data_IF_562976957608
#
_entry.id   IF_562976957608
#
_cell.length_a   1.000
_cell.length_b   1.000
_cell.length_c   1.000
_cell.angle_alpha   90.00
_cell.angle_beta   90.00
_cell.angle_gamma   90.00
#
_symmetry.space_group_name_H-M   'P 1'
#
loop_
_entity.id
_entity.type
_entity.pdbx_description
1 polymer ?
#
# COMPACT_ATOMS: atom_id res chain seq x y z
N UNK A 1 -1.03 -0.91 8.62
CA UNK A 1 -1.88 -0.44 7.31
C UNK A 1 -2.35 -1.77 7.00
N UNK A 2 -3.70 -2.02 6.19
CA UNK A 2 -4.01 -3.19 5.44
C UNK A 2 -4.71 -3.03 4.09
N UNK A 3 -4.05 -3.24 2.58
CA UNK A 3 -4.62 -3.12 1.69
C UNK A 3 -5.51 -4.20 1.49
N UNK A 4 -6.29 -3.99 0.00
CA UNK A 4 -7.12 -5.49 -0.16
C UNK A 4 -7.66 -5.29 -1.96
N UNK A 5 -7.39 -6.37 -2.85
CA UNK A 5 -8.00 -5.94 -3.45
C UNK A 5 -8.82 -6.55 -4.10
N UNK A 6 -10.19 -6.91 -4.42
CA UNK A 6 -11.38 -7.43 -4.93
C UNK A 6 -10.84 -7.96 -6.03
N UNK A 7 -11.52 -9.11 -5.82
CA UNK A 7 -10.79 -10.25 -6.97
C UNK A 7 -12.25 -11.06 -7.98
N UNK A 8 -13.37 -10.21 -7.90
CA UNK A 8 -14.62 -10.65 -8.26
C UNK A 8 -14.28 -10.97 -10.07
N UNK A 9 -13.58 -10.70 -10.87
CA UNK A 9 -13.38 -11.12 -11.70
C UNK A 9 -12.74 -12.77 -11.73
N UNK A 10 -12.22 -12.99 -10.71
CA UNK A 10 -11.91 -14.64 -10.62
C UNK A 10 -12.62 -15.37 -10.31
N UNK A 11 -13.69 -15.49 -9.69
CA UNK A 11 -14.71 -15.58 -9.36
C UNK A 11 -15.44 -16.13 -10.58
N UNK A 12 -15.42 -15.70 -11.80
CA UNK A 12 -16.39 -15.82 -12.96
C UNK A 12 -15.30 -16.96 -13.97
N UNK A 13 -14.08 -16.71 -13.90
CA UNK A 13 -13.44 -17.77 -14.55
C UNK A 13 -13.33 -19.22 -14.00
N UNK A 14 -13.47 -19.27 -12.50
CA UNK A 14 -13.73 -20.66 -12.27
C UNK A 14 -11.81 -21.24 -11.89
N UNK A 15 -11.28 -20.45 -12.08
CA UNK A 15 -9.80 -20.73 -11.59
C UNK A 15 -9.64 -20.63 -10.52
N UNK A 16 -8.48 -21.19 -10.12
CA UNK A 16 -8.33 -20.91 -8.62
C UNK A 16 -7.93 -19.61 -8.38
N UNK A 17 -8.53 -18.97 -7.39
CA UNK A 17 -7.90 -17.99 -7.17
C UNK A 17 -5.88 -18.15 -6.27
N UNK A 18 -5.73 -16.69 -6.35
CA UNK A 18 -4.05 -17.02 -5.61
C UNK A 18 -3.85 -15.71 -4.63
N UNK A 19 -4.30 -15.73 -3.27
CA UNK A 19 -4.32 -14.83 -2.34
C UNK A 19 -2.77 -14.90 -1.65
N UNK A 20 -2.63 -13.69 -1.78
CA UNK A 20 -0.94 -13.40 -0.98
C UNK A 20 -1.46 -12.65 0.07
N UNK A 21 -0.72 -12.96 1.18
CA UNK A 21 -0.84 -12.22 2.78
C UNK A 21 1.02 -12.00 2.58
N UNK A 22 0.82 -10.27 2.76
CA UNK A 22 2.18 -9.71 2.88
C UNK A 22 2.07 -9.35 4.35
N UNK A 23 3.13 -9.46 5.03
CA UNK A 23 3.66 -8.48 6.10
C UNK A 23 4.97 -7.94 6.28
N UNK A 24 4.89 -6.70 6.49
CA UNK A 24 5.69 -5.36 5.54
C UNK A 24 6.37 -6.05 4.79
N UNK A 25 5.93 -6.01 3.54
CA UNK A 25 7.09 -6.18 2.70
C UNK A 25 8.40 -4.90 2.16
N UNK A 26 8.45 -4.32 2.88
CA UNK A 26 9.08 -3.61 2.18
C UNK A 26 10.46 -3.31 3.12
N UNK A 27 10.48 -4.20 4.39
CA UNK A 27 11.35 -4.11 4.97
C UNK A 27 12.34 -4.60 4.09
N UNK A 28 13.55 -4.12 4.70
CA UNK A 28 15.23 -3.43 3.94
C UNK A 28 14.74 -3.65 2.45
N UNK A 29 14.25 -2.56 2.09
CA UNK A 29 14.15 -2.21 0.32
C UNK A 29 14.18 -0.64 0.77
N UNK A 30 14.72 0.18 -0.81
CA UNK A 30 14.90 1.52 -0.47
C UNK A 30 13.32 2.01 -0.93
N UNK A 31 13.68 3.20 -0.74
CA UNK A 31 11.95 3.78 -0.82
C UNK A 31 11.97 3.65 -2.75
N UNK A 32 12.98 3.54 -3.48
CA UNK A 32 12.92 3.48 -4.87
C UNK A 32 12.09 1.88 -5.11
N UNK A 33 12.83 1.27 -4.41
CA UNK A 33 12.29 -0.50 -4.11
C UNK A 33 10.99 -0.84 -3.85
N UNK A 34 10.61 0.03 -3.35
CA UNK A 34 9.20 0.43 -2.64
C UNK A 34 8.21 0.63 -3.67
N UNK A 35 8.78 1.38 -4.03
CA UNK A 35 7.48 2.19 -5.29
C UNK A 35 7.49 0.97 -6.12
N UNK A 36 8.45 0.15 -6.84
CA UNK A 36 8.23 -0.49 -7.92
C UNK A 36 7.76 -1.86 -7.71
N UNK A 37 7.81 -2.53 -6.24
CA UNK A 37 7.29 -3.47 -5.46
C UNK A 37 6.01 -3.35 -5.53
N UNK A 38 5.20 -2.21 -5.10
CA UNK A 38 4.39 -2.14 -5.45
C UNK A 38 3.44 -1.98 -6.91
N UNK A 39 4.33 -1.03 -7.60
CA UNK A 39 3.66 -1.00 -8.87
C UNK A 39 3.83 -2.34 -9.23
N UNK A 40 4.27 -3.12 -8.95
CA UNK A 40 4.44 -4.62 -9.61
C UNK A 40 3.54 -5.70 -8.88
N UNK A 41 2.91 -5.41 -7.67
CA UNK A 41 1.82 -5.85 -7.04
C UNK A 41 0.58 -5.64 -7.56
N UNK A 42 0.56 -4.04 -8.21
CA UNK A 42 -0.80 -3.62 -8.90
C UNK A 42 -0.52 -4.34 -9.99
N UNK A 43 0.06 -4.19 -10.98
CA UNK A 43 0.05 -5.06 -12.43
C UNK A 43 -0.70 -6.63 -11.85
N UNK A 44 -0.07 -7.36 -11.29
CA UNK A 44 -0.01 -8.60 -10.51
C UNK A 44 -1.61 -9.15 -10.18
N UNK A 45 -2.14 -8.16 -9.66
CA UNK A 45 -3.63 -7.82 -9.33
C UNK A 45 -4.63 -7.51 -10.22
N UNK A 46 -3.89 -6.75 -11.60
CA UNK A 46 -4.58 -6.03 -12.40
C UNK A 46 -4.69 -7.74 -13.52
N UNK A 47 -3.43 -7.77 -13.71
CA UNK A 47 -3.72 -8.85 -15.36
C UNK A 47 -3.59 -10.11 -14.77
N UNK A 48 -2.90 -10.45 -13.45
CA UNK A 48 -3.30 -12.07 -13.18
C UNK A 48 -4.11 -12.72 -12.13
N UNK A 49 -4.70 -11.35 -11.64
CA UNK A 49 -6.27 -11.68 -10.84
C UNK A 49 -5.75 -12.25 -9.52
N UNK A 50 -4.96 -11.95 -9.10
CA UNK A 50 -4.04 -12.00 -7.54
C UNK A 50 -4.46 -11.19 -6.45
N UNK A 51 -5.47 -11.83 -5.86
CA UNK A 51 -5.59 -11.28 -4.41
C UNK A 51 -4.60 -10.52 -3.31
N UNK A 52 -4.30 -9.61 -3.08
CA UNK A 52 -3.21 -9.08 -1.47
C UNK A 52 -3.72 -8.68 -0.66
N UNK A 53 -3.33 -9.11 0.65
CA UNK A 53 -3.81 -8.62 1.52
C UNK A 53 -2.59 -8.35 2.02
N UNK A 54 -2.42 -6.57 2.11
CA UNK A 54 -0.83 -6.45 2.52
C UNK A 54 -1.08 -5.72 4.29
N UNK A 55 -0.18 -5.62 5.40
CA UNK A 55 0.10 -4.63 5.94
C UNK A 55 1.45 -4.20 6.34
N UNK A 56 1.30 -3.14 5.84
CA UNK A 56 2.69 -2.13 6.12
C UNK A 56 2.38 -0.88 6.25
N UNK A 57 3.27 -0.21 6.66
CA UNK A 57 3.68 1.07 7.14
C UNK A 57 4.19 2.08 6.31
N UNK A 58 4.65 1.50 5.01
CA UNK A 58 5.41 2.05 4.21
C UNK A 58 4.90 3.14 3.36
N UNK A 59 4.99 4.98 3.23
CA UNK A 59 3.93 5.73 2.59
C UNK A 59 4.38 5.69 1.72
N UNK A 60 5.32 5.12 1.09
CA UNK A 60 5.47 4.76 -0.30
C UNK A 60 4.57 3.72 -0.83
N UNK A 61 4.34 2.43 -0.72
CA UNK A 61 3.70 1.68 -1.29
C UNK A 61 2.08 2.05 -0.61
N UNK A 62 1.81 2.69 0.51
CA UNK A 62 -0.01 2.95 0.93
C UNK A 62 0.08 3.76 -0.08
N UNK A 63 0.78 5.01 -0.88
CA UNK A 63 0.08 5.86 -2.03
C UNK A 63 0.43 5.11 -3.59
N UNK A 64 1.03 3.81 -3.76
CA UNK A 64 1.40 3.78 -4.84
C UNK A 64 0.20 2.34 -5.18
N UNK A 65 -0.15 1.77 -4.13
CA UNK A 65 -0.90 0.64 -4.22
C UNK A 65 -2.47 1.04 -4.16
N UNK A 66 -3.23 0.65 -5.48
CA UNK A 66 -4.58 0.18 -5.95
C UNK A 66 -5.44 -0.23 -5.03
N UNK A 67 -5.93 0.14 -3.92
CA UNK A 67 -6.92 -0.48 -2.71
C UNK A 67 -7.00 0.69 -1.88
N UNK A 68 -7.95 -0.42 -0.79
CA UNK A 68 -8.57 0.48 0.37
C UNK A 68 -7.60 0.25 1.34
N UNK A 69 -7.42 1.79 2.24
CA UNK A 69 -6.65 1.43 3.19
C UNK A 69 -7.47 1.52 4.81
N UNK A 70 -7.13 0.01 5.61
CA UNK A 70 -8.05 0.10 6.65
C UNK A 70 -7.14 0.52 7.46
N UNK A 71 -7.03 1.39 8.47
CA UNK A 71 -6.23 2.09 9.43
C UNK A 71 -6.32 1.45 10.72
N UNK A 72 -5.72 -0.19 11.24
CA UNK A 72 -5.86 -0.44 12.33
C UNK A 72 -5.09 -0.10 13.32
N UNK A 73 -5.25 1.29 13.63
CA UNK A 73 -4.51 2.05 15.08
C UNK A 73 -5.92 2.80 14.91
N UNK A 74 -7.20 2.97 14.15
CA UNK A 74 -8.38 3.48 14.44
C UNK A 74 -9.30 2.61 15.44
N UNK A 75 -9.98 3.06 16.22
CA UNK A 75 -11.04 2.25 16.68
C UNK A 75 -11.79 1.26 16.45
N UNK A 76 -12.12 1.86 14.86
CA UNK A 76 -12.93 0.48 13.79
C UNK A 76 -12.43 0.35 12.73
N UNK A 77 -11.19 0.38 12.90
CA UNK A 77 -10.50 -0.07 11.37
C UNK A 77 -11.57 0.71 10.38
N UNK A 78 -10.93 1.79 10.41
CA UNK A 78 -11.86 3.12 8.88
C UNK A 78 -10.88 2.85 8.28
N UNK A 79 -11.47 2.71 7.14
CA UNK A 79 -11.35 2.83 5.64
C UNK A 79 -10.65 4.48 5.42
N UNK A 80 -9.20 5.12 5.68
CA UNK A 80 -9.20 6.32 5.23
C UNK A 80 -8.10 6.54 4.15
N UNK A 81 -7.77 7.45 3.45
CA UNK A 81 -7.03 8.16 2.10
C UNK A 81 -6.36 8.04 2.71
N UNK A 82 -4.95 7.62 1.66
CA UNK A 82 -3.23 7.95 2.34
C UNK A 82 -3.15 8.99 2.85
N UNK A 83 -3.46 9.84 2.08
CA UNK A 83 -3.22 11.19 2.77
C UNK A 83 -3.87 12.12 3.89
N UNK A 84 -4.86 11.01 4.62
CA UNK A 84 -5.23 11.01 6.00
C UNK A 84 -4.80 9.94 6.92
N UNK A 85 -3.69 9.38 6.51
CA UNK A 85 -2.95 8.64 7.56
C UNK A 85 -1.81 9.53 8.31
N UNK A 86 -2.20 8.99 9.02
CA UNK A 86 -1.11 9.44 10.73
C UNK A 86 0.57 9.39 10.31
N UNK A 87 0.50 8.26 9.75
CA UNK A 87 1.85 8.49 9.21
C UNK A 87 2.54 8.50 7.96
N UNK A 88 1.81 8.86 7.45
CA UNK A 88 1.98 9.32 6.21
C UNK A 88 1.80 11.12 6.37
N UNK A 89 1.04 11.10 7.08
CA UNK A 89 1.34 13.17 7.23
C UNK A 89 2.60 13.58 8.68
N UNK A 90 3.14 12.19 9.17
CA UNK A 90 4.14 12.98 10.08
C UNK A 90 5.59 12.83 8.56
N UNK A 91 5.52 12.34 8.20
CA UNK A 91 6.51 11.97 6.84
C UNK A 91 6.55 13.30 6.24
N UNK A 92 5.36 13.92 5.78
CA UNK A 92 5.06 15.05 5.00
C UNK A 92 5.21 16.33 5.70
N UNK A 93 4.64 16.25 7.22
CA UNK A 93 5.31 17.30 8.24
C UNK A 93 7.07 17.73 8.25
N UNK A 94 6.96 16.50 8.64
CA UNK A 94 9.04 16.62 8.47
C UNK A 94 9.73 16.54 7.45
N UNK A 95 9.43 16.09 6.39
CA UNK A 95 10.49 16.60 4.88
C UNK A 95 9.98 18.25 4.92
N UNK A 96 8.59 19.06 5.05
CA UNK A 96 8.32 19.65 4.76
C UNK A 96 9.08 21.08 6.00
N UNK A 97 9.69 20.48 6.79
CA UNK A 97 10.37 20.85 7.76
C UNK A 97 11.58 21.38 7.32
N UNK A 98 11.89 20.58 6.57
CA UNK A 98 13.66 20.52 5.63
C UNK A 98 13.54 20.76 4.33
N UNK A 99 12.60 21.44 4.27
CA UNK A 99 12.29 21.52 2.85
C UNK A 99 13.81 22.57 2.51
N UNK A 100 14.05 23.64 3.03
CA UNK A 100 15.09 25.12 2.65
C UNK A 100 16.51 24.05 2.38
N UNK A 101 16.36 22.92 3.40
CA UNK A 101 18.06 21.78 3.05
C UNK A 101 18.24 21.12 1.87
N UNK A 102 16.81 20.97 1.22
CA UNK A 102 16.52 20.13 -0.41
C UNK A 102 16.88 21.57 -1.55
N UNK A 103 16.64 22.57 -0.98
CA UNK A 103 16.40 23.17 -2.34
C UNK A 103 17.26 24.28 -2.22
N UNK A 104 18.32 24.45 -1.68
CA UNK A 104 19.86 25.15 -1.62
C UNK A 104 20.69 25.02 -3.23
#
# INVERSE_FOLDING_TARGET
FYKRWDKERFIKKKSRYILYLLDEPEVSLSPQNQVKLAEEINKMARYLGIQFIIATHSPFMLGILNAKIYNLDTRNYEVQKWNELENVRYFYEFFKSKMDEFEK
#
